data_IF_887714185882
#
_entry.id   IF_887714185882
#
_cell.length_a   1.000
_cell.length_b   1.000
_cell.length_c   1.000
_cell.angle_alpha   90.00
_cell.angle_beta   90.00
_cell.angle_gamma   90.00
#
_symmetry.space_group_name_H-M   'P 1'
#
loop_
_entity.id
_entity.type
_entity.pdbx_description
1 polymer ?
#
# COMPACT_ATOMS: atom_id res chain seq x y z
N UNK A 1 12.19 -29.92 -16.25
CA UNK A 1 12.95 -29.54 -14.76
C UNK A 1 11.79 -28.57 -14.46
N UNK A 2 10.97 -28.63 -13.20
CA UNK A 2 10.13 -27.76 -12.52
C UNK A 2 11.12 -26.31 -12.18
N UNK A 3 10.99 -25.38 -13.26
CA UNK A 3 11.34 -24.22 -12.52
C UNK A 3 11.00 -23.79 -11.30
N UNK A 4 11.85 -23.21 -10.38
CA UNK A 4 11.44 -22.66 -9.02
C UNK A 4 10.23 -21.21 -9.28
N UNK A 5 9.08 -20.81 -8.34
CA UNK A 5 8.20 -19.63 -8.20
C UNK A 5 9.39 -19.01 -8.23
N UNK A 6 8.54 -17.47 -8.75
CA UNK A 6 9.62 -16.45 -8.43
C UNK A 6 8.91 -16.17 -7.08
N UNK A 7 9.61 -15.79 -6.29
CA UNK A 7 9.19 -15.64 -4.66
C UNK A 7 8.50 -13.55 -4.53
N UNK A 8 7.52 -13.41 -4.16
CA UNK A 8 7.21 -12.04 -4.16
C UNK A 8 6.80 -11.86 -2.98
N UNK A 9 7.72 -10.20 -2.03
CA UNK A 9 6.52 -9.97 -1.10
C UNK A 9 6.17 -8.81 -1.58
N UNK A 10 4.89 -8.52 -0.73
CA UNK A 10 3.86 -7.93 -1.07
C UNK A 10 3.20 -7.22 0.14
N UNK A 11 2.88 -6.29 0.50
CA UNK A 11 2.12 -5.44 1.87
C UNK A 11 0.78 -5.30 1.73
N UNK A 12 -0.11 -5.80 2.75
CA UNK A 12 -1.30 -5.72 2.45
C UNK A 12 -2.15 -5.26 2.07
N UNK A 13 -1.92 -3.98 2.09
CA UNK A 13 -3.20 -3.73 1.18
C UNK A 13 -3.41 -3.26 -0.69
N UNK A 14 -1.61 -3.67 -0.67
CA UNK A 14 -1.66 -3.99 -2.38
C UNK A 14 -1.67 -5.83 -2.52
N UNK A 15 -1.72 -6.42 -1.55
CA UNK A 15 -2.24 -7.58 -1.69
C UNK A 15 -3.83 -7.54 -2.03
N UNK A 16 -4.37 -7.04 -1.23
CA UNK A 16 -5.80 -6.82 -1.22
C UNK A 16 -6.67 -6.65 -2.53
N UNK A 17 -6.12 -5.24 -3.01
CA UNK A 17 -6.69 -4.60 -4.13
C UNK A 17 -6.02 -4.29 -5.45
N UNK A 18 -4.71 -4.81 -5.74
CA UNK A 18 -3.90 -4.65 -6.99
C UNK A 18 -3.37 -5.93 -7.18
N UNK A 19 -2.70 -6.72 -6.68
CA UNK A 19 -2.13 -7.56 -7.48
C UNK A 19 -2.99 -8.70 -7.78
N UNK A 20 -4.27 -8.87 -6.95
CA UNK A 20 -5.03 -10.32 -7.58
C UNK A 20 -5.37 -9.83 -8.98
N UNK A 21 -5.38 -9.04 -9.70
CA UNK A 21 -6.44 -9.11 -10.84
C UNK A 21 -4.81 -8.42 -11.81
N UNK A 22 -3.77 -8.38 -11.09
CA UNK A 22 -2.48 -8.24 -12.04
C UNK A 22 -1.93 -10.07 -12.33
N UNK A 23 -1.85 -10.52 -11.06
CA UNK A 23 -1.27 -11.91 -11.04
C UNK A 23 -2.26 -12.92 -11.86
N UNK A 24 -3.72 -13.16 -12.08
CA UNK A 24 -4.73 -13.40 -13.00
C UNK A 24 -4.23 -13.18 -14.55
N UNK A 25 -4.55 -12.07 -14.47
CA UNK A 25 -3.62 -11.30 -16.13
C UNK A 25 -2.19 -11.76 -16.53
N UNK A 26 -1.23 -12.34 -15.42
CA UNK A 26 0.06 -12.25 -15.76
C UNK A 26 -0.32 -14.24 -15.79
N UNK A 27 -0.62 -14.24 -14.98
CA UNK A 27 -1.08 -16.21 -15.19
C UNK A 27 -1.53 -16.58 -16.24
N UNK A 28 -2.35 -16.08 -17.34
CA UNK A 28 -3.30 -16.47 -18.52
C UNK A 28 -2.70 -15.88 -19.06
N UNK A 29 -1.28 -15.06 -19.66
CA UNK A 29 -0.61 -14.89 -20.42
C UNK A 29 1.19 -15.46 -20.38
N UNK A 30 1.22 -15.76 -19.12
CA UNK A 30 2.74 -16.63 -18.87
C UNK A 30 2.30 -18.26 -17.83
N UNK A 31 1.25 -19.12 -18.11
CA UNK A 31 0.85 -20.25 -17.60
C UNK A 31 2.49 -21.19 -16.90
N UNK A 32 3.50 -20.94 -17.47
CA UNK A 32 4.37 -21.62 -17.34
C UNK A 32 5.17 -20.55 -16.32
N UNK A 33 5.46 -19.46 -15.85
CA UNK A 33 6.05 -19.16 -14.86
C UNK A 33 4.99 -19.10 -13.60
N UNK A 34 5.61 -19.61 -12.65
CA UNK A 34 5.09 -20.02 -11.24
C UNK A 34 5.69 -19.09 -10.74
N UNK A 35 4.72 -18.38 -9.83
CA UNK A 35 4.71 -16.87 -8.59
C UNK A 35 4.07 -17.74 -7.67
N UNK A 36 5.10 -17.18 -6.29
CA UNK A 36 4.51 -17.56 -4.84
C UNK A 36 4.29 -16.03 -4.63
N UNK A 37 3.54 -15.76 -3.23
CA UNK A 37 3.35 -14.56 -2.63
C UNK A 37 3.49 -14.68 -1.07
N UNK A 38 4.56 -13.81 -0.48
CA UNK A 38 4.01 -14.00 0.65
C UNK A 38 3.51 -12.49 1.17
N UNK A 39 3.11 -12.21 2.29
CA UNK A 39 2.48 -10.91 2.49
C UNK A 39 3.55 -10.21 3.79
N UNK A 40 4.26 -9.30 3.55
CA UNK A 40 5.07 -8.65 4.56
C UNK A 40 4.74 -6.98 4.31
N UNK A 41 4.96 -6.17 5.34
CA UNK A 41 5.43 -4.78 5.36
C UNK A 41 6.43 -4.35 4.73
N UNK A 42 6.39 -3.63 3.74
CA UNK A 42 7.04 -2.24 3.07
C UNK A 42 9.08 -2.72 3.27
N UNK A 43 8.61 -2.54 5.17
CA UNK A 43 10.26 -2.61 5.12
C UNK A 43 11.05 -3.95 5.38
N UNK A 44 10.12 -4.84 6.11
CA UNK A 44 10.47 -6.12 6.08
C UNK A 44 10.26 -6.84 4.58
N UNK A 45 9.51 -6.68 3.48
CA UNK A 45 10.21 -7.06 2.25
C UNK A 45 11.21 -6.06 1.63
N UNK A 46 11.58 -5.52 2.01
CA UNK A 46 13.14 -5.02 1.54
C UNK A 46 14.22 -5.65 1.67
N UNK A 47 14.33 -5.77 3.86
CA UNK A 47 15.09 -6.46 4.12
C UNK A 47 15.42 -7.65 3.18
N UNK A 48 14.01 -8.62 3.04
CA UNK A 48 14.09 -9.83 2.59
C UNK A 48 14.44 -10.00 1.20
N UNK A 49 14.37 -8.89 0.41
CA UNK A 49 14.88 -8.95 -1.07
C UNK A 49 16.33 -8.92 -0.74
N UNK A 50 16.75 -7.73 -0.22
CA UNK A 50 18.12 -8.32 0.17
C UNK A 50 19.26 -8.86 0.61
N UNK A 51 18.28 -10.19 1.18
CA UNK A 51 19.04 -11.06 1.96
C UNK A 51 18.83 -12.68 1.13
N UNK A 52 18.11 -12.08 -0.45
CA UNK A 52 17.69 -13.21 -1.38
C UNK A 52 16.64 -14.23 -0.76
N UNK A 53 16.22 -13.69 0.26
CA UNK A 53 15.04 -14.84 1.04
C UNK A 53 13.99 -14.42 -0.17
N UNK A 54 13.25 -13.06 -0.55
CA UNK A 54 12.79 -12.83 -1.92
C UNK A 54 13.23 -12.45 -3.54
N UNK A 55 12.78 -12.99 -4.52
CA UNK A 55 13.62 -12.72 -5.72
C UNK A 55 12.74 -10.86 -5.58
N UNK A 56 11.84 -10.64 -5.68
CA UNK A 56 11.18 -9.04 -5.73
C UNK A 56 10.27 -9.18 -5.01
N UNK A 57 9.83 -7.54 -4.62
CA UNK A 57 8.71 -7.01 -3.87
C UNK A 57 8.24 -5.91 -4.48
N UNK A 58 7.23 -5.91 -4.01
CA UNK A 58 6.23 -4.54 -3.96
C UNK A 58 5.87 -3.94 -2.97
N UNK A 59 5.85 -2.78 -2.89
CA UNK A 59 6.83 -1.77 -1.61
C UNK A 59 6.22 -0.26 -1.83
N UNK A 60 5.98 0.34 -0.78
CA UNK A 60 5.91 1.56 -0.34
C UNK A 60 7.07 2.22 -0.53
N UNK A 61 7.54 3.13 -1.64
CA UNK A 61 8.94 3.37 -1.68
C UNK A 61 9.35 4.32 -0.68
N UNK A 62 8.38 5.28 -0.34
CA UNK A 62 8.89 6.61 0.56
C UNK A 62 9.51 5.87 2.09
N UNK A 63 10.69 6.99 2.41
CA UNK A 63 11.80 6.76 3.55
C UNK A 63 12.70 5.53 3.41
N UNK A 64 12.91 4.59 2.56
CA UNK A 64 13.04 3.67 2.31
C UNK A 64 14.52 3.92 1.25
N UNK A 65 15.61 4.03 1.59
CA UNK A 65 17.13 3.36 0.93
C UNK A 65 16.64 2.94 -0.63
N UNK A 66 16.06 3.14 -1.47
CA UNK A 66 16.16 2.27 -2.59
C UNK A 66 16.29 2.64 -3.76
N UNK A 67 17.37 3.31 -3.23
CA UNK A 67 19.25 3.50 -4.08
C UNK A 67 19.99 2.36 -4.00
N UNK A 68 19.79 1.53 -3.19
CA UNK A 68 20.29 -0.09 -2.74
C UNK A 68 19.61 -1.06 -3.93
N UNK A 69 18.49 -1.18 -4.48
CA UNK A 69 18.01 -1.95 -5.41
C UNK A 69 17.72 -0.89 -6.76
N UNK A 70 17.53 -2.34 -7.55
CA UNK A 70 16.60 -1.66 -9.26
C UNK A 70 15.29 -1.40 -8.70
N UNK A 71 14.64 -0.57 -9.37
CA UNK A 71 12.88 -0.44 -9.06
C UNK A 71 12.61 0.11 -10.33
N UNK A 72 11.04 -0.05 -10.01
CA UNK A 72 10.44 0.30 -11.34
C UNK A 72 8.87 0.84 -10.45
N UNK A 73 8.80 2.31 -10.49
CA UNK A 73 7.11 3.30 -10.20
C UNK A 73 6.23 2.74 -10.63
N UNK A 74 5.56 2.23 -10.10
CA UNK A 74 4.41 1.62 -10.69
C UNK A 74 3.09 2.76 -10.39
N UNK A 75 2.82 3.29 -9.38
CA UNK A 75 1.58 4.07 -9.39
C UNK A 75 2.28 5.34 -7.69
N UNK A 76 1.43 6.06 -8.27
CA UNK A 76 1.55 7.22 -6.94
C UNK A 76 0.23 7.35 -6.37
N UNK A 77 -0.13 7.60 -5.30
CA UNK A 77 -1.21 7.76 -4.11
C UNK A 77 -1.30 8.36 -3.23
N UNK A 78 -1.82 8.48 -2.30
CA UNK A 78 -1.96 9.37 -0.55
C UNK A 78 -2.70 8.47 0.29
N UNK A 79 -2.30 8.23 1.38
CA UNK A 79 -3.02 7.99 2.50
C UNK A 79 -4.36 8.60 3.22
N UNK A 80 -5.47 8.64 2.84
CA UNK A 80 -6.43 9.27 3.63
C UNK A 80 -6.77 8.63 5.27
N UNK A 81 -7.71 9.16 5.81
CA UNK A 81 -8.44 8.98 7.11
C UNK A 81 -9.71 8.28 6.61
N UNK A 82 -9.38 6.90 7.35
CA UNK A 82 -11.00 6.20 7.09
C UNK A 82 -11.87 6.16 8.14
N UNK A 83 -13.09 6.21 7.75
CA UNK A 83 -13.96 5.86 8.78
C UNK A 83 -15.20 5.24 8.33
N UNK A 84 -16.21 5.06 9.04
CA UNK A 84 -17.29 4.13 8.39
C UNK A 84 -18.56 5.68 8.16
N UNK A 85 -19.82 5.41 7.58
CA UNK A 85 -20.81 6.25 7.67
C UNK A 85 -21.42 7.26 8.56
N UNK A 86 -21.25 6.39 9.95
CA UNK A 86 -22.10 6.76 10.81
C UNK A 86 -20.80 7.20 11.88
N UNK A 87 -19.73 7.53 11.57
CA UNK A 87 -18.53 8.20 12.22
C UNK A 87 -19.02 9.94 12.65
N UNK A 88 -18.48 10.15 13.89
CA UNK A 88 -18.40 11.49 13.94
C UNK A 88 -18.09 12.68 13.07
N UNK A 89 -16.87 12.13 12.04
CA UNK A 89 -16.19 12.85 11.16
C UNK A 89 -16.57 12.85 9.86
N UNK A 90 -17.27 11.75 9.96
CA UNK A 90 -17.86 11.42 8.35
C UNK A 90 -18.31 12.26 7.10
N UNK A 91 -18.78 13.08 8.24
CA UNK A 91 -19.31 14.43 6.91
C UNK A 91 -17.87 15.45 6.73
N UNK A 92 -17.26 15.11 6.84
CA UNK A 92 -16.17 16.17 6.92
C UNK A 92 -15.41 16.44 5.35
N UNK A 93 -14.71 17.42 5.05
CA UNK A 93 -14.19 17.33 3.72
C UNK A 93 -12.75 17.29 3.96
N UNK A 94 -12.09 17.19 4.71
CA UNK A 94 -10.72 17.33 5.34
C UNK A 94 -10.76 17.17 6.78
N UNK A 95 -9.44 16.94 6.97
CA UNK A 95 -8.96 16.27 8.95
C UNK A 95 -8.05 16.92 9.02
N UNK A 96 -7.58 17.31 10.21
CA UNK A 96 -6.35 18.14 10.47
C UNK A 96 -5.62 16.88 11.51
N UNK A 97 -4.38 16.91 11.62
CA UNK A 97 -3.43 16.09 12.77
C UNK A 97 -4.55 16.35 14.09
N UNK A 98 -4.87 17.25 14.25
CA UNK A 98 -5.58 17.26 15.48
C UNK A 98 -6.97 16.59 15.89
N UNK A 99 -7.88 16.75 14.50
CA UNK A 99 -9.61 16.34 14.70
C UNK A 99 -9.05 14.38 14.75
N UNK A 100 -7.91 14.18 14.00
CA UNK A 100 -7.09 12.67 14.07
C UNK A 100 -7.08 11.74 15.62
N UNK A 101 -6.02 12.67 16.01
CA UNK A 101 -5.22 12.44 17.34
C UNK A 101 -6.22 12.12 18.28
N UNK A 102 -8.00 12.64 18.21
CA UNK A 102 -8.90 12.79 19.59
C UNK A 102 -9.27 11.46 18.93
N UNK A 103 -8.89 10.92 18.21
CA UNK A 103 -9.91 9.72 17.70
C UNK A 103 -8.68 8.05 17.81
N UNK A 104 -10.04 7.25 18.37
CA UNK A 104 -9.27 5.61 18.81
C UNK A 104 -8.72 5.24 17.29
N UNK A 105 -7.81 5.24 17.23
CA UNK A 105 -7.20 4.78 16.18
C UNK A 105 -6.45 3.17 16.13
N UNK A 106 -6.45 2.64 14.56
CA UNK A 106 -6.09 1.25 14.17
C UNK A 106 -4.87 1.94 13.05
N UNK A 107 -3.81 1.00 13.50
CA UNK A 107 -2.60 1.50 12.54
C UNK A 107 -2.24 -0.18 12.38
N UNK A 108 -1.49 -0.13 11.07
CA UNK A 108 -0.88 -1.47 10.54
C UNK A 108 0.48 -2.08 11.65
N UNK A 109 1.06 -2.72 11.40
CA UNK A 109 1.78 -3.55 11.98
C UNK A 109 3.26 -2.84 11.70
N UNK A 110 4.08 -2.80 12.37
CA UNK A 110 5.40 -1.99 12.86
C UNK A 110 6.38 -2.05 12.13
N UNK A 111 6.19 -3.20 10.98
CA UNK A 111 7.01 -3.02 9.49
C UNK A 111 6.11 -1.79 8.70
N UNK A 112 5.34 -1.59 8.73
CA UNK A 112 4.64 -0.31 7.78
C UNK A 112 5.28 0.80 7.45
N UNK A 113 5.51 1.30 6.32
CA UNK A 113 6.26 2.26 5.85
C UNK A 113 5.00 3.51 6.29
N UNK A 114 3.93 3.20 6.06
CA UNK A 114 3.00 4.31 5.92
C UNK A 114 2.24 4.70 8.17
N UNK A 115 2.91 3.38 8.86
CA UNK A 115 2.96 3.72 10.02
C UNK A 115 4.32 4.97 10.37
N UNK A 116 5.30 5.33 9.71
CA UNK A 116 6.26 5.94 9.93
C UNK A 116 6.00 6.95 9.30
N UNK A 117 5.62 7.03 8.18
CA UNK A 117 4.99 8.60 7.66
C UNK A 117 4.21 9.33 8.67
N UNK A 118 3.06 8.55 9.00
CA UNK A 118 1.82 9.06 9.94
C UNK A 118 2.24 9.07 11.33
N UNK A 119 3.40 8.38 12.14
CA UNK A 119 3.62 8.85 13.04
C UNK A 119 4.84 10.06 13.58
N UNK A 120 5.88 10.33 12.21
CA UNK A 120 6.17 11.69 11.91
C UNK A 120 5.64 12.79 12.05
N UNK A 121 4.44 12.56 10.71
CA UNK A 121 3.45 13.91 11.03
C UNK A 121 2.76 14.11 12.17
N UNK A 122 1.98 13.42 13.09
CA UNK A 122 1.68 13.84 14.42
C UNK A 122 3.01 14.45 15.12
N UNK A 123 3.76 13.62 15.33
CA UNK A 123 5.21 14.18 16.04
C UNK A 123 5.62 15.87 15.54
N UNK A 124 5.89 16.15 14.24
CA UNK A 124 5.85 16.84 13.75
C UNK A 124 4.96 18.38 13.79
N UNK A 125 3.27 17.99 14.25
CA UNK A 125 2.46 18.91 14.63
C UNK A 125 2.06 18.98 16.45
N UNK A 126 3.15 17.78 16.78
CA UNK A 126 2.93 18.03 18.61
C UNK A 126 1.88 17.25 19.32
N UNK A 127 1.44 16.40 18.16
CA UNK A 127 0.55 15.37 18.85
C UNK A 127 0.75 14.05 18.63
N UNK A 128 0.22 13.21 19.59
CA UNK A 128 0.16 11.73 19.86
C UNK A 128 -0.68 10.87 19.15
N UNK A 129 -0.76 10.08 18.10
CA UNK A 129 -1.70 9.54 17.82
C UNK A 129 -2.36 8.22 19.20
N UNK A 130 -3.45 7.98 19.27
CA UNK A 130 -4.18 7.37 20.51
C UNK A 130 -4.36 5.71 19.07
N UNK A 131 -3.36 5.27 19.49
CA UNK A 131 -3.30 3.77 18.65
C UNK A 131 -4.05 2.93 19.53
N UNK A 132 -5.21 2.68 19.61
CA UNK A 132 -6.09 1.49 20.37
C UNK A 132 -5.34 0.15 19.60
N UNK A 133 -4.87 -0.07 18.60
CA UNK A 133 -4.83 -1.81 18.33
C UNK A 133 -3.67 -1.73 16.48
N UNK A 134 -3.06 -2.62 16.44
CA UNK A 134 -2.59 -2.58 15.25
C UNK A 134 -2.74 -3.70 14.69
N UNK A 135 -3.12 -3.71 13.82
CA UNK A 135 -3.20 -5.17 12.67
C UNK A 135 -2.92 -5.10 10.96
N UNK A 136 -2.54 -5.91 10.71
CA UNK A 136 -2.53 -5.90 9.34
C UNK A 136 -3.70 -6.70 8.07
N UNK A 137 -4.67 -6.89 9.33
CA UNK A 137 -5.71 -7.23 8.74
C UNK A 137 -6.96 -6.60 7.85
N UNK A 138 -7.04 -6.31 7.08
CA UNK A 138 -7.87 -5.51 6.04
C UNK A 138 -9.20 -5.59 7.01
N UNK A 139 -9.69 -6.80 6.46
CA UNK A 139 -11.44 -7.40 7.17
C UNK A 139 -11.11 -6.81 8.56
N UNK A 140 -10.08 -7.07 9.20
CA UNK A 140 -10.65 -7.00 10.54
C UNK A 140 -10.37 -5.34 11.29
N UNK A 141 -9.98 -4.82 10.58
CA UNK A 141 -10.20 -3.14 10.67
C UNK A 141 -11.01 -2.55 10.05
N UNK A 142 -11.60 -2.93 8.78
CA UNK A 142 -12.71 -3.19 8.46
C UNK A 142 -13.96 -2.91 9.66
N UNK A 143 -14.47 -4.33 10.20
CA UNK A 143 -15.35 -4.79 10.91
C UNK A 143 -15.69 -3.66 12.08
N UNK A 144 -13.94 -3.50 12.66
CA UNK A 144 -14.09 -1.99 13.84
C UNK A 144 -14.30 -0.99 13.48
N UNK A 145 -14.64 -0.33 12.12
CA UNK A 145 -14.44 0.37 11.46
C UNK A 145 -16.20 0.86 11.36
N UNK A 146 -16.74 -0.13 10.88
CA UNK A 146 -18.32 0.14 11.38
C UNK A 146 -19.26 0.00 12.58
N UNK A 147 -18.43 -0.38 13.62
CA UNK A 147 -18.77 0.57 14.81
C UNK A 147 -18.89 1.42 14.65
N UNK A 148 -18.77 2.66 13.73
CA UNK A 148 -18.82 4.16 13.82
C UNK A 148 -17.51 4.70 14.71
N UNK A 149 -16.96 3.93 15.41
CA UNK A 149 -16.04 4.84 16.92
C UNK A 149 -14.49 4.83 16.60
N UNK A 150 -14.14 3.98 15.38
CA UNK A 150 -12.91 3.67 14.95
C UNK A 150 -12.14 4.08 13.68
N UNK A 151 -11.20 4.49 13.83
CA UNK A 151 -10.85 5.05 12.37
C UNK A 151 -8.97 4.67 12.08
N UNK A 152 -8.98 4.55 10.67
CA UNK A 152 -7.92 3.80 10.39
C UNK A 152 -7.50 4.49 9.41
N UNK A 153 -5.92 4.29 8.26
CA UNK A 153 -5.39 4.70 7.23
C UNK A 153 -5.18 3.78 6.05
N UNK A 154 -5.78 4.50 5.14
CA UNK A 154 -5.76 3.76 4.00
C UNK A 154 -5.27 4.62 2.87
N UNK A 155 -4.75 4.14 1.45
CA UNK A 155 -4.33 4.51 0.28
C UNK A 155 -5.73 4.96 -0.19
N UNK A 156 -5.86 6.40 -0.81
CA UNK A 156 -7.12 6.65 -1.39
C UNK A 156 -7.57 5.51 -2.92
N UNK A 157 -6.93 4.78 -3.18
CA UNK A 157 -6.99 4.40 -4.27
C UNK A 157 -8.12 2.79 -3.22
N UNK A 158 -7.83 2.77 -2.61
CA UNK A 158 -8.86 1.59 -1.98
C UNK A 158 -9.87 1.74 -1.30
N UNK A 159 -10.41 3.12 -1.01
CA UNK A 159 -11.69 3.38 -0.57
C UNK A 159 -12.57 3.04 -1.40
N UNK A 160 -12.79 3.43 -3.02
CA UNK A 160 -13.77 2.52 -3.80
C UNK A 160 -13.66 1.51 -3.74
N UNK A 161 -13.33 0.42 -3.23
CA UNK A 161 -13.49 -0.76 -3.41
C UNK A 161 -13.96 -1.28 -1.84
N UNK A 162 -14.31 -0.60 -0.93
CA UNK A 162 -15.31 -0.74 0.50
C UNK A 162 -16.27 0.82 0.50
N UNK A 163 -17.01 0.51 -0.07
CA UNK A 163 -18.42 1.15 -0.43
C UNK A 163 -18.88 1.36 1.16
N UNK A 164 -18.73 0.93 2.39
CA UNK A 164 -19.21 1.37 3.50
C UNK A 164 -18.33 2.58 4.29
N UNK A 165 -17.30 2.40 3.72
CA UNK A 165 -16.22 3.43 4.58
C UNK A 165 -16.02 4.67 4.02
N UNK A 166 -15.82 5.64 4.19
CA UNK A 166 -15.15 7.22 3.64
C UNK A 166 -13.58 7.19 3.42
N UNK A 167 -12.82 7.78 3.00
CA UNK A 167 -11.57 7.95 2.80
C UNK A 167 -11.66 9.99 2.70
N UNK A 168 -11.21 10.22 4.17
CA UNK A 168 -11.04 11.91 4.28
C UNK A 168 -9.85 12.30 3.99
N UNK A 169 -9.40 13.32 2.87
CA UNK A 169 -8.67 14.08 2.59
C UNK A 169 -7.67 14.30 3.66
N UNK A 170 -6.50 14.26 3.95
CA UNK A 170 -5.69 14.69 5.61
C UNK A 170 -5.70 16.33 4.86
N UNK A 171 -5.64 17.44 5.49
CA UNK A 171 -5.00 18.50 5.89
C UNK A 171 -3.80 19.11 5.08
N UNK A 172 -2.76 18.10 5.56
CA UNK A 172 -1.38 17.96 5.13
C UNK A 172 -1.49 16.65 4.51
N UNK A 173 -1.24 16.30 3.20
CA UNK A 173 -1.43 15.11 2.57
C UNK A 173 0.03 14.12 2.76
N UNK A 174 0.01 12.81 2.81
CA UNK A 174 0.67 11.87 2.90
C UNK A 174 1.16 11.13 1.41
N UNK A 175 1.39 11.37 0.49
CA UNK A 175 2.09 11.46 -0.62
C UNK A 175 2.44 9.57 -0.59
N UNK A 176 2.46 8.80 -1.44
CA UNK A 176 3.29 7.56 -1.20
C UNK A 176 3.43 7.19 -2.70
N UNK A 177 4.47 6.44 -3.02
CA UNK A 177 5.02 5.81 -4.44
C UNK A 177 5.05 4.51 -4.46
N UNK A 178 3.78 3.66 -4.76
CA UNK A 178 4.03 2.17 -4.99
C UNK A 178 5.52 2.04 -6.17
N UNK A 179 5.92 1.03 -5.72
CA UNK A 179 7.15 0.69 -6.76
C UNK A 179 7.28 -1.40 -6.55
N UNK A 180 8.06 -1.49 -7.37
CA UNK A 180 8.69 -2.84 -7.79
C UNK A 180 9.86 -2.77 -7.02
N UNK A 181 10.48 -3.50 -6.62
CA UNK A 181 12.15 -3.55 -6.07
C UNK A 181 12.71 -4.79 -6.38
N UNK A 182 13.77 -5.13 -6.70
CA UNK A 182 14.56 -6.30 -6.96
C UNK A 182 15.81 -5.77 -6.59
N UNK A 183 16.83 -6.90 -5.93
CA UNK A 183 18.19 -6.90 -5.98
C UNK A 183 19.57 -6.50 -6.88
N UNK A 184 20.13 -5.21 -6.89
CA UNK A 184 20.95 -4.87 -7.47
C UNK A 184 22.14 -6.05 -8.18
N UNK A 185 22.69 -6.38 -7.32
CA UNK A 185 23.60 -7.45 -7.99
C UNK A 185 23.25 -9.40 -7.88
N UNK A 186 22.13 -9.34 -8.12
CA UNK A 186 21.58 -10.55 -8.12
C UNK A 186 21.13 -10.67 -10.03
N UNK A 187 21.29 -11.57 -10.22
CA UNK A 187 21.28 -12.40 -11.75
C UNK A 187 19.62 -12.54 -11.93
N UNK A 188 19.22 -11.83 -12.52
CA UNK A 188 17.42 -11.53 -12.92
C UNK A 188 17.78 -13.01 -14.62
N UNK A 189 16.59 -13.63 -13.52
CA UNK A 189 16.08 -15.07 -15.04
C UNK A 189 14.78 -14.19 -15.95
N UNK A 190 15.40 -14.90 -17.00
CA UNK A 190 14.13 -14.45 -18.40
C UNK A 190 12.81 -14.30 -17.49
N UNK A 191 12.05 -15.05 -16.64
CA UNK A 191 11.03 -15.46 -15.86
C UNK A 191 10.83 -14.48 -15.52
N UNK A 192 11.33 -13.67 -14.21
CA UNK A 192 11.68 -12.59 -13.48
C UNK A 192 11.48 -11.18 -14.57
N UNK A 193 12.41 -11.12 -15.47
CA UNK A 193 12.31 -10.21 -16.87
C UNK A 193 10.82 -10.30 -17.22
N UNK A 194 10.40 -11.36 -17.53
CA UNK A 194 8.67 -11.06 -18.19
C UNK A 194 8.03 -10.72 -17.47
N UNK A 195 7.81 -11.09 -16.03
CA UNK A 195 6.84 -10.41 -14.67
C UNK A 195 7.46 -9.21 -14.37
N UNK A 196 8.75 -8.47 -14.54
CA UNK A 196 9.22 -7.32 -14.17
C UNK A 196 8.66 -6.25 -14.78
N UNK A 197 8.53 -6.84 -16.84
CA UNK A 197 8.01 -6.07 -17.82
C UNK A 197 6.69 -5.98 -18.45
N UNK A 198 5.88 -7.17 -17.85
CA UNK A 198 4.48 -7.14 -17.75
C UNK A 198 3.24 -6.52 -16.73
N UNK A 199 4.45 -6.42 -15.26
CA UNK A 199 4.12 -5.51 -14.45
C UNK A 199 4.09 -3.81 -14.54
N UNK A 200 5.02 -3.63 -15.29
CA UNK A 200 5.52 -2.27 -15.72
C UNK A 200 4.26 -1.97 -16.60
N UNK A 201 3.83 -2.71 -17.86
CA UNK A 201 2.87 -2.66 -18.82
C UNK A 201 1.44 -2.38 -18.38
N UNK A 202 1.12 -3.35 -17.05
CA UNK A 202 0.02 -3.29 -16.83
C UNK A 202 -0.59 -2.16 -15.97
N UNK A 203 0.64 -1.74 -15.19
CA UNK A 203 0.05 -0.43 -14.40
C UNK A 203 0.10 0.75 -15.20
N UNK A 204 0.56 0.75 -16.81
CA UNK A 204 0.99 1.58 -17.18
C UNK A 204 -0.52 1.49 -17.92
N UNK A 205 -1.35 0.81 -17.72
CA UNK A 205 -2.49 0.77 -18.90
C UNK A 205 -3.77 0.80 -17.57
N UNK A 206 -3.30 0.35 -16.72
CA UNK A 206 -4.23 0.42 -15.57
C UNK A 206 -4.04 1.32 -14.62
N UNK A 207 -4.39 2.53 -14.79
CA UNK A 207 -4.01 3.52 -14.03
C UNK A 207 -4.60 3.37 -12.63
N UNK A 208 -4.29 3.02 -11.26
CA UNK A 208 -4.91 2.91 -9.66
C UNK A 208 -5.93 4.31 -9.32
N UNK A 209 -5.59 5.49 -10.38
CA UNK A 209 -6.34 6.44 -9.76
C UNK A 209 -7.44 7.01 -10.69
N UNK A 210 -8.83 6.63 -10.91
CA UNK A 210 -9.82 7.11 -12.02
C UNK A 210 -9.54 8.47 -12.61
N UNK A 211 -9.52 8.87 -13.57
CA UNK A 211 -9.11 10.02 -14.54
C UNK A 211 -9.82 10.79 -14.36
N UNK A 212 -11.02 11.02 -13.57
CA UNK A 212 -11.75 11.98 -13.02
C UNK A 212 -11.92 12.93 -11.64
N UNK A 213 -10.52 12.53 -11.13
CA UNK A 213 -10.19 13.34 -10.16
C UNK A 213 -9.48 14.75 -10.74
N UNK A 214 -8.84 14.90 -11.74
CA UNK A 214 -8.03 16.52 -12.37
C UNK A 214 -9.13 17.37 -12.23
N UNK A 215 -8.70 17.87 -10.79
CA UNK A 215 -9.06 18.81 -10.35
C UNK A 215 -9.29 20.28 -11.36
N UNK A 216 -10.71 20.15 -11.62
CA UNK A 216 -10.76 22.12 -12.12
C UNK A 216 -10.80 22.76 -11.32
N UNK A 217 -9.27 23.81 -11.40
CA UNK A 217 -9.30 24.22 -11.02
C UNK A 217 -8.68 25.46 -11.79
N UNK A 218 -9.32 26.37 -11.99
CA UNK A 218 -9.36 27.62 -12.87
C UNK A 218 -9.00 28.82 -11.56
#
# INVERSE_FOLDING_TARGET
RVRPPIRIGIPPMLSTVFFPELLLAFSEEHPEIAVSLEEYGSVRACNLVQDDTLDLALVNMEQYNIDKFHHAVLADDQVVFCVAKNHPLAGREVVSIQDMAKQPLIFFNADSVQNQLLKLRFELEGYTPNIIMRSSQIYTTLQFLKTGRYACFLYSSMTDKFPEIIGIPMQTPIRVKIGMIWKKSRYISSDMQTLISFTKKYYQMHSLIPSDKKTSGD
#
